data_IF_750062475108
#
_entry.id   IF_750062475108
#
_cell.length_a   1.000
_cell.length_b   1.000
_cell.length_c   1.000
_cell.angle_alpha   90.00
_cell.angle_beta   90.00
_cell.angle_gamma   90.00
#
_symmetry.space_group_name_H-M   'P 1'
#
loop_
_entity.id
_entity.type
_entity.pdbx_description
1 polymer ?
#
# COMPACT_ATOMS: atom_id res chain seq x y z
N UNK A 1 57.49 15.24 -0.55
CA UNK A 1 56.50 16.03 0.16
C UNK A 1 55.47 15.88 -0.83
N UNK A 2 54.28 15.09 -0.95
CA UNK A 2 53.38 15.69 -0.20
C UNK A 2 52.64 16.41 -0.45
N UNK A 3 51.30 16.84 -1.10
CA UNK A 3 50.38 15.78 -1.06
C UNK A 3 49.54 15.84 -1.80
N UNK A 4 48.06 14.76 -1.77
CA UNK A 4 47.13 14.15 -2.39
C UNK A 4 46.14 15.19 -1.89
N UNK A 5 44.79 15.12 -2.45
CA UNK A 5 43.44 15.55 -2.40
C UNK A 5 42.37 14.93 -2.67
N UNK A 6 42.05 13.98 -2.06
CA UNK A 6 41.09 13.17 -2.39
C UNK A 6 40.13 13.57 -1.84
N UNK A 7 38.96 14.34 -2.64
CA UNK A 7 37.40 14.75 -2.35
C UNK A 7 36.92 13.63 -1.70
N UNK A 8 36.91 13.57 -0.89
CA UNK A 8 35.93 12.37 0.37
C UNK A 8 33.92 13.32 0.64
N UNK A 9 33.07 13.52 -0.70
CA UNK A 9 31.84 13.99 0.06
C UNK A 9 31.42 13.47 1.16
N UNK A 10 31.67 13.54 2.36
CA UNK A 10 31.50 13.60 3.34
C UNK A 10 29.73 13.72 3.06
N UNK A 11 28.97 12.20 3.07
CA UNK A 11 27.26 12.62 3.40
C UNK A 11 26.91 12.88 4.41
N UNK A 12 26.38 14.13 5.08
CA UNK A 12 25.65 14.20 6.52
C UNK A 12 25.08 13.50 6.74
N UNK A 13 25.58 12.52 7.05
CA UNK A 13 24.04 11.47 8.14
C UNK A 13 23.59 12.62 9.37
N UNK A 14 22.41 13.15 8.44
CA UNK A 14 21.91 13.98 9.86
C UNK A 14 21.73 12.92 11.15
N UNK A 15 21.93 13.22 12.21
CA UNK A 15 21.48 12.54 13.15
C UNK A 15 19.75 13.11 13.17
N UNK A 16 19.13 12.31 12.90
CA UNK A 16 17.71 12.49 13.22
C UNK A 16 17.42 11.74 14.39
N UNK A 17 17.52 12.85 15.22
CA UNK A 17 16.65 12.39 16.89
C UNK A 17 15.70 11.46 16.13
N UNK A 18 15.24 10.26 17.36
CA UNK A 18 14.31 9.85 17.07
C UNK A 18 13.08 10.54 17.47
N UNK A 19 12.36 11.23 16.49
CA UNK A 19 11.13 11.90 17.15
C UNK A 19 10.04 10.73 17.93
N UNK A 20 9.40 10.90 18.84
CA UNK A 20 8.56 10.19 19.57
C UNK A 20 7.20 10.69 19.34
N UNK A 21 6.19 10.21 18.50
CA UNK A 21 4.80 9.92 18.22
C UNK A 21 4.01 9.42 19.15
N UNK A 22 3.26 10.09 20.26
CA UNK A 22 2.14 9.49 20.90
C UNK A 22 0.99 9.55 20.76
N UNK A 23 0.32 8.91 21.34
CA UNK A 23 -1.31 8.60 20.49
C UNK A 23 -1.87 10.27 21.10
N UNK A 24 -2.62 11.08 19.87
CA UNK A 24 -3.27 12.43 19.98
C UNK A 24 -4.13 12.17 21.10
N UNK A 25 -4.74 13.11 21.43
CA UNK A 25 -5.62 13.79 22.57
C UNK A 25 -7.24 12.97 21.81
N UNK A 26 -7.34 13.80 20.19
CA UNK A 26 -8.16 13.46 19.64
C UNK A 26 -8.23 12.19 18.87
N UNK A 27 -7.89 11.37 18.86
CA UNK A 27 -7.49 9.75 18.14
C UNK A 27 -8.84 9.43 18.05
N UNK A 28 -9.84 9.36 18.74
CA UNK A 28 -11.20 8.83 18.97
C UNK A 28 -12.11 9.50 18.17
N UNK A 29 -11.44 10.88 17.80
CA UNK A 29 -12.35 11.67 16.93
C UNK A 29 -11.87 12.65 15.68
N UNK A 30 -11.50 11.79 14.55
CA UNK A 30 -10.77 12.52 13.48
C UNK A 30 -11.19 13.96 13.19
N UNK A 31 -12.45 13.80 13.32
CA UNK A 31 -13.51 15.18 12.79
C UNK A 31 -13.08 16.69 13.76
N UNK A 32 -12.79 16.59 14.81
CA UNK A 32 -12.42 17.34 16.01
C UNK A 32 -10.98 17.75 16.26
N UNK A 33 -10.26 16.36 15.59
CA UNK A 33 -8.64 16.45 15.33
C UNK A 33 -8.61 17.31 14.49
N UNK A 34 -8.70 16.68 13.20
CA UNK A 34 -8.74 18.19 12.35
C UNK A 34 -9.26 19.14 12.27
N UNK A 35 -10.69 19.68 12.57
CA UNK A 35 -10.73 21.13 13.20
C UNK A 35 -9.76 21.82 14.19
N UNK A 36 -9.29 21.17 15.16
CA UNK A 36 -8.39 21.77 16.50
C UNK A 36 -7.18 21.75 15.27
N UNK A 37 -6.75 20.74 14.88
CA UNK A 37 -5.10 21.23 14.04
C UNK A 37 -5.56 22.57 13.02
N UNK A 38 -6.34 22.77 12.43
CA UNK A 38 -6.61 23.59 11.30
C UNK A 38 -6.90 24.66 12.18
N UNK A 39 -7.50 24.74 13.11
CA UNK A 39 -7.73 26.45 13.68
C UNK A 39 -6.45 26.58 14.46
N UNK A 40 -6.08 26.18 15.10
CA UNK A 40 -4.43 26.10 15.86
C UNK A 40 -3.08 26.15 14.85
N UNK A 41 -2.83 25.79 13.67
CA UNK A 41 -2.18 25.51 13.20
C UNK A 41 -2.04 25.56 12.32
N UNK A 42 -3.09 26.05 11.62
CA UNK A 42 -3.15 26.27 9.92
C UNK A 42 -2.97 24.59 9.41
N UNK A 43 -2.99 23.66 10.14
CA UNK A 43 -2.80 22.37 9.25
C UNK A 43 -2.97 21.93 8.25
N UNK A 44 -3.96 22.39 7.56
CA UNK A 44 -5.03 22.08 6.17
C UNK A 44 -5.56 23.10 5.25
N UNK A 45 -4.54 23.63 5.82
CA UNK A 45 -4.59 25.59 5.29
C UNK A 45 -4.02 25.74 4.02
N UNK A 46 -4.22 26.34 2.73
CA UNK A 46 -3.34 27.00 1.34
C UNK A 46 -2.31 27.79 2.12
N UNK A 47 -1.13 27.75 1.07
CA UNK A 47 -0.94 27.68 0.30
C UNK A 47 0.34 26.00 0.70
N UNK A 48 0.26 25.38 1.58
CA UNK A 48 0.50 24.29 1.58
C UNK A 48 0.13 22.88 1.24
N UNK A 49 -0.96 23.19 2.04
CA UNK A 49 -2.50 22.18 1.33
C UNK A 49 -3.28 22.47 0.55
N UNK A 50 -3.33 21.74 -0.55
CA UNK A 50 -4.10 21.89 -2.07
C UNK A 50 -4.04 20.79 -2.83
N UNK A 51 -5.10 20.69 -4.11
CA UNK A 51 -5.14 19.88 -4.60
C UNK A 51 -4.28 20.03 -5.61
N UNK A 52 -3.91 19.16 -6.14
CA UNK A 52 -2.89 18.89 -7.45
C UNK A 52 -3.74 17.67 -8.66
N UNK A 53 -3.79 18.72 -9.92
CA UNK A 53 -4.69 18.34 -10.83
C UNK A 53 -3.84 17.09 -11.53
N UNK A 54 -4.49 15.76 -11.76
CA UNK A 54 -4.26 14.62 -12.74
C UNK A 54 -3.36 15.16 -13.83
N UNK A 55 -2.10 14.26 -14.20
CA UNK A 55 -1.68 14.48 -15.30
C UNK A 55 -2.28 13.40 -16.41
N UNK A 56 -2.03 13.71 -17.69
CA UNK A 56 -3.16 12.67 -18.39
C UNK A 56 -2.33 11.79 -18.59
N UNK A 57 -2.44 10.30 -19.26
CA UNK A 57 -2.07 9.75 -19.16
C UNK A 57 -0.74 9.27 -20.36
N UNK A 58 -0.83 10.21 -21.02
CA UNK A 58 0.19 10.16 -22.76
C UNK A 58 1.20 11.00 -22.17
N UNK A 59 1.22 11.90 -20.92
CA UNK A 59 1.93 12.66 -20.91
C UNK A 59 3.42 12.62 -21.01
N UNK A 60 4.70 13.16 -21.42
CA UNK A 60 5.59 12.48 -21.03
C UNK A 60 6.04 12.43 -20.09
N UNK A 61 7.51 11.34 -19.50
CA UNK A 61 7.74 11.28 -18.90
C UNK A 61 8.99 11.64 -18.41
N UNK A 62 9.14 12.76 -17.47
CA UNK A 62 10.53 12.87 -17.51
C UNK A 62 12.18 12.40 -17.60
N UNK A 63 12.77 12.69 -18.38
CA UNK A 63 14.29 12.08 -18.36
C UNK A 63 14.40 11.91 -16.74
N UNK A 64 15.26 10.79 -16.53
CA UNK A 64 15.55 10.46 -15.01
C UNK A 64 14.49 10.27 -13.90
N UNK A 65 13.44 9.93 -14.06
CA UNK A 65 12.03 10.16 -13.64
C UNK A 65 11.57 8.61 -13.52
N UNK A 66 10.89 8.18 -12.25
CA UNK A 66 9.92 6.75 -12.17
C UNK A 66 8.43 7.22 -12.19
N UNK A 67 7.65 6.35 -12.94
CA UNK A 67 6.02 6.93 -13.00
C UNK A 67 5.90 5.74 -12.64
N UNK A 68 5.17 5.94 -10.75
CA UNK A 68 4.36 5.13 -10.07
C UNK A 68 2.85 5.02 -10.82
N UNK A 69 2.09 4.10 -10.97
CA UNK A 69 0.74 3.83 -11.40
C UNK A 69 0.12 3.74 -9.96
N UNK A 70 -0.88 4.21 -9.41
CA UNK A 70 -1.65 4.38 -8.13
C UNK A 70 -2.97 3.58 -8.38
N UNK A 71 -3.50 2.34 -7.91
CA UNK A 71 -5.15 2.15 -7.64
C UNK A 71 -5.16 1.69 -6.09
N UNK A 72 -6.10 1.39 -6.21
CA UNK A 72 -7.23 0.79 -4.56
C UNK A 72 -8.22 0.30 -5.26
N UNK A 73 -8.93 -0.43 -4.51
CA UNK A 73 -10.45 -1.04 -3.96
C UNK A 73 -10.44 -1.64 -5.35
N UNK A 74 -10.06 -2.54 -5.84
CA UNK A 74 -10.47 -2.67 -7.31
C UNK A 74 -11.27 -4.32 -7.19
N UNK A 75 -11.71 -4.39 -6.12
CA UNK A 75 -12.87 -5.79 -5.18
C UNK A 75 -13.38 -7.03 -6.54
N UNK A 76 -11.83 -7.16 -7.31
CA UNK A 76 -11.97 -8.36 -7.95
C UNK A 76 -12.20 -7.73 -9.39
N UNK A 77 -12.81 -6.79 -9.66
CA UNK A 77 -13.16 -5.81 -11.11
C UNK A 77 -11.94 -5.56 -12.01
N UNK A 78 -10.72 -5.94 -11.75
CA UNK A 78 -9.72 -5.77 -12.91
C UNK A 78 -10.23 -5.95 -14.65
N UNK A 79 -11.51 -6.53 -14.59
CA UNK A 79 -11.26 -6.64 -16.21
C UNK A 79 -11.57 -5.42 -17.25
N UNK A 80 -12.36 -4.26 -16.73
CA UNK A 80 -12.72 -2.80 -17.36
C UNK A 80 -11.25 -1.89 -17.27
N UNK A 81 -10.60 -2.22 -16.16
CA UNK A 81 -9.70 -1.14 -15.80
C UNK A 81 -8.50 -1.24 -17.15
N UNK A 82 -8.75 -0.26 -17.63
CA UNK A 82 -7.38 0.27 -18.53
C UNK A 82 -6.40 1.40 -18.17
N UNK A 83 -5.11 -0.17 -17.98
CA UNK A 83 -4.35 0.72 -17.10
C UNK A 83 -3.24 1.09 -18.25
N UNK A 84 -2.78 2.36 -17.68
CA UNK A 84 -1.68 3.27 -18.32
C UNK A 84 -0.56 2.84 -18.22
N UNK A 85 0.59 3.71 -19.20
CA UNK A 85 2.14 3.48 -18.91
C UNK A 85 2.51 3.99 -17.92
N UNK A 86 3.51 3.12 -17.48
CA UNK A 86 3.91 3.46 -15.67
C UNK A 86 5.36 2.46 -15.89
N UNK A 87 6.28 2.09 -14.36
CA UNK A 87 7.28 1.57 -14.29
C UNK A 87 6.99 0.86 -13.42
N UNK A 88 6.52 1.12 -12.30
CA UNK A 88 6.03 0.75 -10.65
C UNK A 88 4.46 0.85 -10.67
N UNK A 89 3.75 -0.55 -9.92
CA UNK A 89 2.35 -0.28 -9.53
C UNK A 89 2.17 -0.37 -8.46
N UNK A 90 1.35 0.01 -7.36
CA UNK A 90 0.92 0.42 -6.08
C UNK A 90 -0.35 -0.05 -6.24
N UNK A 91 -0.80 -0.87 -5.24
CA UNK A 91 -1.96 -1.28 -5.37
C UNK A 91 -2.56 -1.23 -3.66
N UNK A 92 -2.98 -0.07 -3.26
CA UNK A 92 -3.63 0.17 -1.96
C UNK A 92 -4.30 -0.39 -0.98
N UNK A 93 -5.01 -2.16 -1.11
CA UNK A 93 -5.58 -2.68 -0.45
C UNK A 93 -6.98 -2.91 -1.56
N UNK A 94 -7.87 -3.67 -0.90
CA UNK A 94 -9.09 -4.04 -1.42
C UNK A 94 -8.87 -4.80 -2.95
N UNK A 95 -8.38 -5.54 -3.30
CA UNK A 95 -7.87 -6.47 -4.81
C UNK A 95 -8.77 -7.30 -4.69
N UNK A 96 -9.53 -8.01 -3.61
CA UNK A 96 -10.62 -8.92 -3.40
C UNK A 96 -11.92 -8.63 -2.90
N UNK A 97 -12.76 -9.43 -3.02
CA UNK A 97 -14.41 -8.96 -2.58
C UNK A 97 -14.29 -9.86 -0.87
N UNK A 98 -13.62 -10.83 -0.61
CA UNK A 98 -13.46 -11.52 1.00
C UNK A 98 -12.38 -12.23 1.02
N UNK A 99 -11.48 -12.03 0.34
CA UNK A 99 -9.90 -12.58 0.20
C UNK A 99 -10.04 -14.24 0.14
N UNK A 100 -11.06 -14.80 -0.96
CA UNK A 100 -10.95 -15.93 -1.32
C UNK A 100 -9.95 -16.43 -1.98
N UNK A 101 -9.39 -17.29 -1.82
CA UNK A 101 -7.87 -17.73 -2.89
C UNK A 101 -8.28 -17.99 -3.90
N UNK A 102 -9.73 -18.27 -4.82
CA UNK A 102 -9.90 -18.02 -6.08
C UNK A 102 -9.65 -16.57 -6.43
N UNK A 103 -9.92 -15.62 -5.82
CA UNK A 103 -10.02 -14.03 -6.20
C UNK A 103 -8.26 -13.80 -6.14
N UNK A 104 -7.82 -13.96 -4.86
CA UNK A 104 -6.54 -13.43 -5.19
C UNK A 104 -5.73 -14.39 -6.22
N UNK A 105 -6.28 -15.30 -6.98
CA UNK A 105 -5.55 -16.38 -7.87
C UNK A 105 -5.59 -15.40 -8.96
N UNK A 106 -7.22 -15.03 -9.44
CA UNK A 106 -7.59 -13.80 -10.20
C UNK A 106 -7.03 -12.71 -10.38
N UNK A 107 -6.56 -11.96 -9.27
CA UNK A 107 -6.21 -10.85 -9.36
C UNK A 107 -4.74 -11.36 -9.73
N UNK A 108 -3.57 -11.96 -8.83
CA UNK A 108 -2.43 -12.48 -9.30
C UNK A 108 -2.19 -12.94 -10.86
N UNK A 109 -3.34 -13.01 -11.58
CA UNK A 109 -3.47 -13.38 -12.74
C UNK A 109 -3.33 -11.95 -13.74
N UNK A 110 -3.83 -11.34 -13.06
CA UNK A 110 -4.26 -9.76 -14.25
C UNK A 110 -2.71 -9.37 -13.42
N UNK A 111 -2.41 -9.35 -12.46
CA UNK A 111 -0.78 -8.36 -11.98
C UNK A 111 -0.07 -9.27 -12.95
N UNK A 112 -0.11 -10.57 -13.52
CA UNK A 112 1.23 -11.30 -14.30
C UNK A 112 0.84 -10.84 -15.77
N UNK A 113 -0.61 -10.45 -16.31
CA UNK A 113 -0.68 -9.59 -17.66
C UNK A 113 0.07 -8.21 -17.38
N UNK A 114 -0.03 -7.44 -16.72
CA UNK A 114 0.66 -6.26 -16.76
C UNK A 114 2.38 -5.67 -16.99
N UNK A 115 2.25 -4.85 -17.59
CA UNK A 115 3.95 -4.30 -18.27
C UNK A 115 4.91 -3.52 -17.39
N UNK A 116 4.58 -3.55 -15.77
CA UNK A 116 5.09 -3.43 -15.13
C UNK A 116 5.89 -3.76 -14.70
N UNK A 117 7.12 -3.26 -14.08
CA UNK A 117 8.79 -3.99 -13.98
C UNK A 117 8.16 -4.32 -12.70
N UNK A 118 7.93 -3.64 -11.45
CA UNK A 118 7.42 -3.93 -10.49
C UNK A 118 6.18 -3.69 -9.85
N UNK A 119 4.97 -5.05 -9.06
CA UNK A 119 3.75 -4.30 -8.64
C UNK A 119 4.29 -4.67 -7.17
N UNK A 120 3.28 -3.44 -6.63
CA UNK A 120 4.01 -4.01 -5.50
C UNK A 120 2.11 -3.69 -4.79
N UNK A 121 2.06 -4.52 -3.46
CA UNK A 121 0.77 -4.42 -2.81
C UNK A 121 0.54 -5.01 -1.55
N UNK A 122 -0.88 -4.18 -1.04
CA UNK A 122 -0.85 -4.53 0.67
C UNK A 122 -2.28 -5.06 0.19
N UNK A 123 -2.34 -5.58 1.51
CA UNK A 123 -3.75 -5.85 2.12
C UNK A 123 -4.74 -4.28 2.32
N UNK A 124 -6.36 -4.73 2.22
CA UNK A 124 -7.09 -3.87 2.77
C UNK A 124 -8.13 -4.80 3.31
N UNK A 125 -9.32 -4.48 4.29
CA UNK A 125 -10.60 -4.86 5.08
C UNK A 125 -11.23 -5.65 3.92
N UNK A 126 -10.64 -5.99 2.86
CA UNK A 126 -11.50 -7.36 1.75
C UNK A 126 -11.17 -8.31 1.69
N UNK A 127 -9.48 -7.93 2.12
CA UNK A 127 -8.63 -9.27 2.88
C UNK A 127 -8.74 -10.36 3.54
N UNK A 128 -9.77 -10.33 3.51
CA UNK A 128 -10.29 -11.44 5.06
C UNK A 128 -9.34 -12.51 5.74
N UNK A 129 -9.00 -13.08 4.86
CA UNK A 129 -8.11 -14.78 4.47
C UNK A 129 -6.67 -14.19 5.19
N UNK A 130 -6.30 -13.06 5.20
CA UNK A 130 -4.84 -12.26 5.12
C UNK A 130 -4.65 -11.97 6.92
N UNK A 131 -5.80 -11.85 7.31
CA UNK A 131 -6.38 -11.63 8.90
C UNK A 131 -6.29 -12.87 9.84
N UNK A 132 -5.42 -13.61 10.39
CA UNK A 132 -5.13 -14.80 10.97
C UNK A 132 -5.83 -14.81 11.59
N UNK A 133 -6.42 -13.78 12.89
CA UNK A 133 -6.63 -13.36 13.58
C UNK A 133 -8.35 -13.28 13.61
N UNK A 134 -8.90 -12.37 13.14
CA UNK A 134 -10.11 -12.27 12.13
C UNK A 134 -10.76 -13.86 12.27
N UNK A 135 -9.66 -14.31 10.85
CA UNK A 135 -10.68 -15.47 10.53
C UNK A 135 -10.22 -16.72 12.06
N UNK A 136 -9.60 -16.86 12.83
CA UNK A 136 -10.02 -17.36 13.98
C UNK A 136 -11.29 -17.44 14.64
N UNK A 137 -11.94 -15.94 14.73
CA UNK A 137 -12.87 -15.22 15.78
C UNK A 137 -14.10 -15.53 15.22
N UNK A 138 -13.77 -15.54 13.44
CA UNK A 138 -15.11 -15.52 12.71
C UNK A 138 -15.76 -17.43 12.81
N UNK A 139 -14.73 -18.19 12.81
CA UNK A 139 -14.67 -19.43 13.13
C UNK A 139 -15.53 -19.61 14.47
N UNK A 140 -14.92 -19.20 15.46
CA UNK A 140 -15.02 -19.66 16.53
C UNK A 140 -16.99 -19.41 17.15
N UNK A 141 -17.32 -18.12 16.62
CA UNK A 141 -18.78 -17.38 16.69
C UNK A 141 -19.86 -17.74 16.01
N UNK A 142 -19.51 -19.27 15.23
CA UNK A 142 -20.83 -19.98 14.34
C UNK A 142 -21.34 -18.29 13.45
N UNK A 143 -20.40 -17.46 13.31
CA UNK A 143 -21.03 -16.36 11.99
C UNK A 143 -21.07 -16.93 10.75
N UNK A 144 -22.68 -16.81 10.47
CA UNK A 144 -23.02 -16.87 9.18
C UNK A 144 -23.00 -15.55 8.28
N UNK A 145 -22.17 -14.55 8.85
CA UNK A 145 -22.10 -13.30 8.50
C UNK A 145 -21.50 -13.73 6.72
N UNK A 146 -20.24 -14.08 6.64
CA UNK A 146 -19.68 -14.33 5.55
C UNK A 146 -19.32 -16.25 5.26
N UNK A 147 -20.55 -16.29 4.49
CA UNK A 147 -21.22 -18.06 4.51
C UNK A 147 -19.88 -18.71 3.85
N UNK A 148 -19.35 -17.64 2.38
CA UNK A 148 -18.22 -18.27 1.69
C UNK A 148 -17.01 -18.72 2.41
N UNK A 149 -16.48 -17.60 3.43
CA UNK A 149 -15.47 -17.65 4.19
C UNK A 149 -15.40 -18.37 5.33
N UNK A 150 -16.40 -18.54 6.17
CA UNK A 150 -16.83 -19.72 7.33
C UNK A 150 -16.49 -20.95 6.83
N UNK A 151 -16.96 -21.48 5.43
CA UNK A 151 -16.56 -22.71 5.43
C UNK A 151 -15.27 -22.92 4.69
N UNK A 152 -14.36 -21.85 4.66
CA UNK A 152 -12.98 -22.37 4.60
C UNK A 152 -12.03 -23.28 5.32
N UNK A 153 -11.36 -24.32 5.12
CA UNK A 153 -10.49 -24.92 6.25
C UNK A 153 -9.46 -24.33 6.15
N UNK A 154 -9.18 -24.36 7.30
CA UNK A 154 -7.81 -23.61 7.40
C UNK A 154 -6.49 -23.33 6.61
N UNK A 155 -6.19 -25.10 5.97
CA UNK A 155 -5.37 -25.21 5.03
C UNK A 155 -5.34 -24.70 4.26
N UNK A 156 -6.67 -23.96 3.65
CA UNK A 156 -6.85 -23.51 1.48
C UNK A 156 -6.32 -21.70 2.29
N UNK A 157 -6.74 -21.72 3.43
CA UNK A 157 -6.15 -20.15 3.42
C UNK A 157 -4.65 -19.55 4.17
N UNK A 158 -4.04 -20.41 5.38
CA UNK A 158 -2.97 -20.31 6.11
C UNK A 158 -1.79 -19.81 4.86
N UNK A 159 -1.79 -20.07 3.80
CA UNK A 159 -1.23 -19.86 2.87
C UNK A 159 -1.01 -18.17 1.78
N UNK A 160 -2.56 -17.89 1.71
CA UNK A 160 -3.02 -17.27 0.67
C UNK A 160 -1.97 -16.26 0.21
N UNK A 161 -1.15 -15.51 0.89
CA UNK A 161 -0.63 -14.52 0.53
C UNK A 161 0.67 -15.20 -0.68
N UNK A 162 0.76 -16.36 -0.55
CA UNK A 162 1.79 -16.97 -1.06
C UNK A 162 0.76 -17.48 -2.98
N UNK A 163 0.27 -16.93 -3.14
CA UNK A 163 -0.72 -17.14 -4.23
C UNK A 163 -0.26 -15.46 -5.06
N UNK A 164 0.08 -14.83 -4.09
CA UNK A 164 0.58 -13.42 -4.71
C UNK A 164 1.80 -13.42 -5.71
N UNK A 165 2.51 -14.46 -6.66
CA UNK A 165 3.50 -14.43 -6.83
C UNK A 165 3.57 -13.07 -8.05
N UNK A 166 2.72 -12.71 -8.65
CA UNK A 166 3.26 -11.61 -9.78
C UNK A 166 3.27 -10.34 -8.96
N UNK A 167 3.99 -9.82 -7.90
CA UNK A 167 4.11 -8.78 -6.89
C UNK A 167 5.30 -8.99 -5.79
N UNK A 168 5.17 -7.75 -4.73
CA UNK A 168 6.05 -7.73 -4.02
C UNK A 168 4.82 -7.02 -3.00
N UNK A 169 4.50 -8.50 -2.19
CA UNK A 169 2.90 -8.25 -1.17
C UNK A 169 3.72 -7.48 -0.11
N UNK A 170 3.68 -6.99 0.93
CA UNK A 170 4.09 -6.11 1.65
C UNK A 170 2.92 -6.28 3.15
N UNK A 171 2.90 -6.44 4.31
CA UNK A 171 2.54 -6.53 5.21
C UNK A 171 3.43 -5.77 6.61
N UNK A 172 3.52 -5.20 7.02
CA UNK A 172 4.41 -4.54 8.20
C UNK A 172 5.72 -4.48 7.68
N UNK A 173 6.20 -4.12 6.27
CA UNK A 173 7.22 -4.41 5.78
C UNK A 173 7.80 -3.20 5.10
N UNK A 174 9.02 -3.18 4.30
CA UNK A 174 9.57 -2.33 3.20
C UNK A 174 10.12 -2.87 2.36
N UNK A 175 10.20 -2.44 1.17
CA UNK A 175 11.16 -2.58 0.07
C UNK A 175 11.93 -1.59 -0.48
N UNK A 176 12.77 -2.20 -1.11
CA UNK A 176 13.60 -0.82 -2.09
C UNK A 176 13.61 -1.23 -3.59
N UNK A 177 13.00 -0.47 -4.08
CA UNK A 177 13.01 -0.61 -5.90
C UNK A 177 13.22 0.75 -6.49
N UNK A 178 13.84 0.22 -7.51
CA UNK A 178 14.92 1.30 -8.62
C UNK A 178 15.49 2.88 -7.74
N UNK A 179 15.60 2.26 -6.39
CA UNK A 179 16.25 3.35 -5.18
C UNK A 179 15.31 4.04 -4.37
N UNK A 180 14.02 3.65 -4.27
CA UNK A 180 12.63 4.30 -3.33
C UNK A 180 13.01 3.23 -2.40
N UNK A 181 12.42 3.66 -1.37
CA UNK A 181 11.84 2.59 -0.05
C UNK A 181 10.53 3.01 0.12
N UNK A 182 10.37 1.84 0.19
CA UNK A 182 8.22 2.04 0.17
C UNK A 182 8.14 1.00 1.50
N UNK A 183 7.53 1.42 1.73
CA UNK A 183 6.45 0.54 3.16
C UNK A 183 4.99 0.48 2.78
N UNK A 184 4.60 -0.59 3.19
CA UNK A 184 3.17 -1.05 3.02
C UNK A 184 2.53 -2.07 4.39
N UNK A 185 1.50 -1.06 4.73
CA UNK A 185 0.36 -1.63 5.37
C UNK A 185 -1.28 -1.87 5.81
N UNK A 186 -1.87 -3.04 6.26
CA UNK A 186 -3.42 -3.09 5.83
C UNK A 186 -4.02 -2.29 7.30
N UNK A 187 -3.57 -1.73 7.99
CA UNK A 187 -3.92 -1.47 9.37
C UNK A 187 -5.38 -0.29 9.14
#
# INVERSE_FOLDING_TARGET
MAFAQSHIVAARRHQHSRLIIEVDEYSSNPTQAFTFYNINQGRFQPPHVQMVDPVPHDAPKPPGYTRFVCISDTHSRTDPIQMPYGDVLIHAGDFTELGLPSEVKKFNEWLGSLPYEYKIVIAGNHELTFDQEFMADLIKQDFYYFPSVSKLKPESYENVQSLLTNCIYLQDSEVTVRGFRIYGSPW
#
